data_IF_147675898046
#
_entry.id   IF_147675898046
#
_cell.length_a   1.000
_cell.length_b   1.000
_cell.length_c   1.000
_cell.angle_alpha   90.00
_cell.angle_beta   90.00
_cell.angle_gamma   90.00
#
_symmetry.space_group_name_H-M   'P 1'
#
loop_
_entity.id
_entity.type
_entity.pdbx_description
1 polymer ?
#
# COMPACT_ATOMS: atom_id res chain seq x y z
N UNK A 1 -20.64 -24.22 18.15
CA UNK A 1 -20.49 -23.05 17.14
C UNK A 1 -20.89 -23.79 15.67
N UNK A 2 -21.92 -23.26 15.01
CA UNK A 2 -22.79 -24.22 13.96
C UNK A 2 -21.87 -23.07 12.69
N UNK A 3 -21.49 -23.67 11.99
CA UNK A 3 -20.72 -22.81 10.76
C UNK A 3 -21.87 -22.95 9.56
N UNK A 4 -22.16 -21.83 9.16
CA UNK A 4 -23.40 -22.01 8.13
C UNK A 4 -22.66 -21.83 6.79
N UNK A 5 -23.07 -22.15 5.91
CA UNK A 5 -22.73 -22.16 4.47
C UNK A 5 -22.49 -20.95 3.55
N UNK A 6 -21.19 -20.65 2.71
CA UNK A 6 -20.63 -19.81 2.14
C UNK A 6 -21.71 -19.19 0.88
N UNK A 7 -22.64 -19.75 0.46
CA UNK A 7 -23.81 -19.52 -0.36
C UNK A 7 -24.07 -18.16 -0.67
N UNK A 8 -24.20 -17.13 -0.02
CA UNK A 8 -24.30 -15.75 0.05
C UNK A 8 -23.00 -14.82 -0.48
N UNK A 9 -21.94 -15.39 -0.09
CA UNK A 9 -20.51 -14.47 -1.37
C UNK A 9 -20.38 -14.45 -2.55
N UNK A 10 -20.98 -16.26 -3.42
CA UNK A 10 -20.77 -15.99 -4.93
C UNK A 10 -21.78 -15.06 -5.23
N UNK A 11 -23.06 -14.79 -4.72
CA UNK A 11 -24.05 -13.97 -5.41
C UNK A 11 -23.57 -12.21 -5.53
N UNK A 12 -22.99 -11.82 -4.19
CA UNK A 12 -22.43 -10.48 -4.22
C UNK A 12 -21.44 -9.82 -5.41
N UNK A 13 -20.45 -11.07 -5.59
CA UNK A 13 -19.72 -10.69 -7.27
C UNK A 13 -19.94 -10.61 -8.27
N UNK A 14 -21.34 -10.69 -8.76
CA UNK A 14 -22.57 -10.92 -10.25
C UNK A 14 -22.82 -9.37 -10.57
N UNK A 15 -23.32 -8.94 -9.36
CA UNK A 15 -23.82 -7.54 -9.16
C UNK A 15 -22.88 -6.26 -9.40
N UNK A 16 -21.47 -6.20 -9.57
CA UNK A 16 -20.82 -5.08 -9.73
C UNK A 16 -20.69 -5.01 -11.28
N UNK A 17 -21.36 -5.44 -12.31
CA UNK A 17 -21.20 -5.61 -13.56
C UNK A 17 -22.16 -4.69 -14.61
N UNK A 18 -23.10 -3.92 -14.13
CA UNK A 18 -24.28 -3.20 -14.44
C UNK A 18 -24.14 -1.45 -14.27
N UNK A 19 -22.88 -1.45 -14.03
CA UNK A 19 -22.54 0.43 -14.17
C UNK A 19 -22.95 0.76 -15.47
N UNK A 20 -23.22 1.65 -16.20
CA UNK A 20 -23.48 2.25 -17.28
C UNK A 20 -22.22 2.34 -17.33
N UNK A 21 -21.08 1.55 -18.06
CA UNK A 21 -19.94 2.48 -18.31
C UNK A 21 -20.36 3.73 -19.96
N UNK A 22 -20.21 4.53 -19.44
CA UNK A 22 -20.12 5.56 -20.72
C UNK A 22 -18.38 5.06 -21.26
N UNK A 23 -19.06 4.30 -22.32
CA UNK A 23 -17.58 3.93 -22.86
C UNK A 23 -16.92 5.15 -23.07
N UNK A 24 -15.45 4.98 -22.18
CA UNK A 24 -14.54 5.92 -22.56
C UNK A 24 -14.09 5.22 -23.60
N UNK A 25 -14.48 6.22 -25.16
CA UNK A 25 -13.77 5.75 -26.20
C UNK A 25 -12.36 5.91 -26.01
N UNK A 26 -11.49 5.02 -25.25
CA UNK A 26 -10.29 5.27 -25.86
C UNK A 26 -9.92 4.85 -27.18
N UNK A 27 -9.16 5.73 -27.73
CA UNK A 27 -8.98 5.80 -29.63
C UNK A 27 -7.53 5.25 -29.54
N UNK A 28 -6.72 4.95 -28.87
CA UNK A 28 -5.88 5.11 -28.62
C UNK A 28 -5.59 3.34 -29.49
N UNK A 29 -4.36 3.25 -30.76
CA UNK A 29 -3.78 1.60 -30.79
C UNK A 29 -3.51 1.03 -30.06
N UNK A 30 -3.89 -0.26 -30.28
CA UNK A 30 -3.21 -1.83 -28.99
C UNK A 30 -1.59 -0.65 -28.30
N UNK A 31 -0.93 -0.44 -29.73
CA UNK A 31 0.54 0.15 -29.59
C UNK A 31 1.07 1.47 -28.67
N UNK A 32 0.11 1.80 -28.81
CA UNK A 32 -0.24 3.89 -27.86
C UNK A 32 -0.61 3.33 -26.94
N UNK A 33 -1.69 2.14 -26.67
CA UNK A 33 -1.95 1.89 -25.32
C UNK A 33 -0.92 1.40 -24.44
N UNK A 34 -0.42 0.28 -25.22
CA UNK A 34 1.01 -0.05 -24.50
C UNK A 34 1.75 1.05 -23.84
N UNK A 35 2.21 1.83 -24.65
CA UNK A 35 3.38 2.94 -24.70
C UNK A 35 2.79 4.10 -23.17
N UNK A 36 1.39 4.20 -23.19
CA UNK A 36 0.71 5.14 -22.30
C UNK A 36 0.73 4.39 -21.06
N UNK A 37 0.47 3.06 -21.35
CA UNK A 37 0.17 2.27 -19.58
C UNK A 37 2.39 2.03 -18.99
N UNK A 38 3.21 2.13 -19.94
CA UNK A 38 4.68 2.25 -19.86
C UNK A 38 5.03 3.45 -18.76
N UNK A 39 4.37 4.73 -19.79
CA UNK A 39 4.94 5.84 -18.59
C UNK A 39 4.28 6.04 -17.85
N UNK A 40 2.50 5.38 -17.79
CA UNK A 40 1.87 5.60 -16.15
C UNK A 40 2.27 4.55 -15.52
N UNK A 41 2.47 3.28 -15.70
CA UNK A 41 3.55 3.04 -14.21
C UNK A 41 5.15 3.52 -13.92
N UNK A 42 5.68 3.78 -15.17
CA UNK A 42 6.95 4.40 -14.59
C UNK A 42 6.61 5.63 -13.39
N UNK A 43 5.26 6.81 -13.95
CA UNK A 43 4.96 7.68 -12.92
C UNK A 43 4.39 7.53 -11.80
N UNK A 44 3.75 6.39 -11.55
CA UNK A 44 3.09 5.77 -10.30
C UNK A 44 3.90 4.97 -9.97
N UNK A 45 4.81 4.39 -10.21
CA UNK A 45 5.66 3.20 -9.14
C UNK A 45 6.19 3.94 -8.43
N UNK A 46 6.49 5.14 -7.88
CA UNK A 46 7.19 5.86 -6.54
C UNK A 46 5.72 5.68 -5.76
N UNK A 47 5.07 5.79 -5.93
CA UNK A 47 3.80 5.90 -5.11
C UNK A 47 3.16 4.65 -4.82
N UNK A 48 3.56 3.57 -5.94
CA UNK A 48 2.96 2.12 -5.03
C UNK A 48 4.09 1.82 -4.33
N UNK A 49 5.18 2.48 -4.26
CA UNK A 49 6.08 1.68 -3.43
C UNK A 49 6.29 2.49 -2.09
N UNK A 50 6.17 4.05 -2.40
CA UNK A 50 5.67 4.46 -1.00
C UNK A 50 4.60 4.00 0.24
N UNK A 51 3.59 3.73 -0.63
CA UNK A 51 2.20 3.45 -0.07
C UNK A 51 2.67 1.46 0.27
N UNK A 52 3.69 0.93 -0.22
CA UNK A 52 3.76 -0.36 0.03
C UNK A 52 4.70 -0.14 1.84
N UNK A 53 5.74 0.76 1.71
CA UNK A 53 6.17 1.23 2.49
C UNK A 53 5.65 1.23 4.18
N UNK A 54 4.18 2.39 3.58
CA UNK A 54 3.68 3.21 4.39
C UNK A 54 2.65 1.96 5.35
N UNK A 55 2.28 0.97 4.30
CA UNK A 55 1.19 -0.09 4.75
C UNK A 55 2.36 -1.08 5.95
N UNK A 56 3.12 -1.63 5.57
CA UNK A 56 4.31 -2.35 6.72
C UNK A 56 4.44 -1.63 7.72
N UNK A 57 4.86 -0.54 7.36
CA UNK A 57 5.34 0.60 9.03
C UNK A 57 4.37 1.27 9.53
N UNK A 58 3.42 1.02 9.45
CA UNK A 58 2.28 1.76 10.06
C UNK A 58 0.58 1.30 9.70
N UNK A 59 0.24 0.53 9.18
CA UNK A 59 -1.01 -0.26 8.95
C UNK A 59 -0.83 -1.78 9.22
N UNK A 60 -0.01 -3.08 8.51
CA UNK A 60 0.70 -3.55 9.65
C UNK A 60 1.20 -4.20 10.52
N UNK A 61 0.59 -4.14 11.78
CA UNK A 61 0.48 -3.87 13.13
C UNK A 61 1.36 -5.37 13.70
N UNK A 62 0.97 -6.28 12.45
CA UNK A 62 1.79 -7.61 12.76
C UNK A 62 2.76 -8.12 11.98
N UNK A 63 3.10 -7.22 11.12
CA UNK A 63 4.25 -7.30 10.29
C UNK A 63 5.56 -6.89 10.49
N UNK A 64 6.82 -7.89 10.77
CA UNK A 64 8.23 -7.64 11.16
C UNK A 64 8.83 -6.38 10.97
N UNK A 65 8.02 -5.51 9.93
CA UNK A 65 8.50 -4.19 10.13
C UNK A 65 7.41 -3.00 10.39
N UNK A 66 6.61 -3.27 10.92
CA UNK A 66 5.47 -2.36 12.18
C UNK A 66 6.99 -1.09 13.00
N UNK A 67 6.39 -0.08 12.60
CA UNK A 67 6.89 1.39 13.00
C UNK A 67 6.67 1.46 14.29
N UNK A 68 5.70 1.76 13.56
CA UNK A 68 4.19 2.97 14.53
C UNK A 68 3.45 3.26 14.07
N UNK A 69 2.09 3.75 14.76
CA UNK A 69 0.46 3.90 14.48
C UNK A 69 1.41 5.25 13.66
N UNK A 70 -0.04 5.21 12.83
CA UNK A 70 0.01 7.04 12.34
C UNK A 70 -0.27 7.76 13.70
N UNK A 71 0.42 8.71 13.28
CA UNK A 71 0.87 9.98 13.98
C UNK A 71 1.57 10.11 15.48
N UNK A 72 1.86 9.11 15.55
CA UNK A 72 2.40 8.26 17.24
C UNK A 72 4.42 8.36 16.56
N UNK A 73 5.05 8.26 17.41
CA UNK A 73 6.31 8.25 17.71
C UNK A 73 6.91 6.59 18.19
N UNK A 74 7.48 5.85 17.05
CA UNK A 74 8.31 4.74 17.37
C UNK A 74 9.72 5.17 17.30
N UNK A 75 10.37 4.24 18.35
CA UNK A 75 11.59 4.01 18.73
C UNK A 75 12.47 3.21 18.38
N UNK A 76 13.48 3.04 17.86
CA UNK A 76 14.88 1.52 17.97
C UNK A 76 15.92 2.08 18.76
N UNK A 77 16.39 1.67 19.75
CA UNK A 77 17.81 1.65 20.36
C UNK A 77 18.84 0.79 19.91
N UNK A 78 18.45 -0.18 18.56
CA UNK A 78 19.60 -0.37 18.05
C UNK A 78 19.86 -0.19 16.64
N UNK A 79 20.65 -0.09 16.16
CA UNK A 79 21.41 0.79 14.93
C UNK A 79 21.17 -0.90 14.27
N UNK A 80 20.74 -0.31 12.69
CA UNK A 80 20.35 -1.28 11.52
C UNK A 80 21.60 -2.23 11.33
N UNK A 81 21.26 -3.03 10.71
CA UNK A 81 22.65 -4.44 10.11
C UNK A 81 22.00 -5.00 9.15
N UNK A 82 23.16 -5.63 8.35
CA UNK A 82 22.88 -5.90 6.80
C UNK A 82 21.60 -7.18 6.91
N UNK A 83 21.29 -7.92 8.19
CA UNK A 83 20.28 -8.37 8.28
C UNK A 83 18.80 -7.98 8.22
N UNK A 84 18.94 -6.80 8.66
CA UNK A 84 17.90 -5.55 8.12
C UNK A 84 17.37 -5.01 6.99
N UNK A 85 16.60 -6.00 6.17
CA UNK A 85 16.18 -5.48 4.60
C UNK A 85 15.27 -4.92 4.48
N UNK A 86 14.17 -4.04 5.68
CA UNK A 86 13.05 -3.22 5.65
C UNK A 86 13.92 -1.52 4.70
N UNK A 87 15.03 -1.15 4.81
CA UNK A 87 15.15 -0.36 4.41
C UNK A 87 16.68 -0.23 3.21
N UNK A 88 16.56 0.13 1.75
CA UNK A 88 17.68 0.04 1.15
C UNK A 88 18.80 -0.12 1.53
N UNK A 89 19.04 1.17 1.93
CA UNK A 89 20.63 0.85 2.78
C UNK A 89 20.61 1.94 3.62
N UNK A 90 20.32 1.39 4.80
CA UNK A 90 20.43 2.38 5.99
C UNK A 90 21.61 1.88 6.56
N UNK A 91 22.06 3.14 7.54
CA UNK A 91 22.97 3.65 7.88
C UNK A 91 22.83 2.71 9.33
N UNK A 92 24.12 2.51 9.58
CA UNK A 92 24.76 1.92 11.01
C UNK A 92 24.87 2.06 12.07
N UNK A 93 25.06 3.82 12.01
CA UNK A 93 25.92 4.61 12.67
C UNK A 93 24.94 5.31 14.18
N UNK A 94 23.67 5.45 13.64
CA UNK A 94 22.50 5.85 14.60
C UNK A 94 21.24 5.44 14.50
N UNK A 95 20.92 4.90 15.94
CA UNK A 95 19.59 4.63 16.49
C UNK A 95 18.23 5.48 15.56
N UNK A 96 17.38 5.18 15.15
CA UNK A 96 16.14 6.26 14.49
C UNK A 96 14.69 5.76 15.65
N UNK A 97 14.46 7.05 15.32
CA UNK A 97 13.11 7.38 15.61
C UNK A 97 12.43 7.17 14.46
N UNK A 98 11.11 6.60 14.64
CA UNK A 98 10.34 6.90 13.45
C UNK A 98 9.21 7.35 13.68
N UNK A 99 8.99 8.44 13.08
CA UNK A 99 7.43 8.93 13.17
C UNK A 99 6.58 8.52 12.38
N UNK A 100 5.75 7.57 13.20
CA UNK A 100 4.39 6.66 12.16
C UNK A 100 3.89 7.97 11.19
N UNK A 101 3.41 7.74 10.17
CA UNK A 101 3.12 8.16 8.87
C UNK A 101 1.55 9.64 9.53
N UNK A 102 2.59 10.61 9.08
CA UNK A 102 1.67 12.02 9.17
C UNK A 102 0.21 11.96 8.73
N UNK A 103 -0.87 11.91 8.82
CA UNK A 103 -2.31 11.77 8.45
C UNK A 103 -2.67 12.98 8.92
N UNK A 104 -2.90 14.20 8.17
CA UNK A 104 -3.40 15.38 8.45
C UNK A 104 -4.75 15.17 8.25
N UNK A 105 -5.49 14.48 8.09
CA UNK A 105 -6.81 14.11 7.78
C UNK A 105 -7.14 13.08 9.10
N UNK A 106 -7.70 13.90 10.13
CA UNK A 106 -7.60 13.50 11.71
C UNK A 106 -9.27 13.35 11.59
N UNK A 107 -9.65 13.13 10.70
CA UNK A 107 -11.44 12.56 10.95
C UNK A 107 -11.73 11.60 9.63
N UNK A 108 -11.06 9.93 9.84
CA UNK A 108 -11.73 8.69 9.57
C UNK A 108 -11.42 7.88 10.24
N UNK A 109 -10.72 7.26 11.15
CA UNK A 109 -10.71 6.18 11.68
C UNK A 109 -11.26 5.94 13.33
#
# INVERSE_FOLDING_TARGET
MHIKQPACLLAACLSLGAGNADAINFSASPTEAASIAREAYLYGFPVVEMYKTLYTQAVDTQGKNFKAPFNEIGNTAMVFTPRDTAFVTPNSDTPYSFCGWICVQSRWF
#
